data_IF_629353700240
#
_entry.id   IF_629353700240
#
_cell.length_a   1.000
_cell.length_b   1.000
_cell.length_c   1.000
_cell.angle_alpha   90.00
_cell.angle_beta   90.00
_cell.angle_gamma   90.00
#
_symmetry.space_group_name_H-M   'P 1'
#
loop_
_entity.id
_entity.type
_entity.pdbx_description
1 polymer ?
#
# COMPACT_ATOMS: atom_id res chain seq x y z
N UNK A 1 -2.36 10.68 -8.80
CA UNK A 1 -2.70 11.26 -9.56
C UNK A 1 -2.20 12.44 -9.60
N UNK A 2 -1.39 12.84 -10.89
CA UNK A 2 -1.26 14.45 -11.12
C UNK A 2 -0.46 14.41 -12.60
N UNK A 3 -1.30 14.86 -13.27
CA UNK A 3 -1.54 15.08 -14.99
C UNK A 3 -1.71 13.80 -15.77
N UNK A 4 -2.15 12.74 -14.48
CA UNK A 4 -1.84 11.01 -15.13
C UNK A 4 -2.14 10.28 -13.74
N UNK A 5 -2.46 9.02 -14.45
CA UNK A 5 -2.84 7.84 -13.32
C UNK A 5 -1.93 6.91 -13.21
N UNK A 6 -0.80 7.44 -11.55
CA UNK A 6 0.50 6.86 -11.63
C UNK A 6 0.26 5.69 -10.53
N UNK A 7 -0.57 5.80 -9.36
CA UNK A 7 -0.94 5.08 -8.40
C UNK A 7 -2.15 4.89 -8.88
N UNK A 8 -3.08 3.96 -8.98
CA UNK A 8 -4.62 3.98 -9.23
C UNK A 8 -5.10 2.90 -8.20
N UNK A 9 -6.53 2.73 -8.37
CA UNK A 9 -7.78 1.87 -7.75
C UNK A 9 -8.23 0.78 -8.90
N UNK A 10 -7.68 -0.66 -9.33
CA UNK A 10 -8.25 -0.97 -10.30
C UNK A 10 -9.38 -1.51 -10.40
N UNK A 11 -9.30 -2.11 -11.59
CA UNK A 11 -10.94 -2.92 -12.19
C UNK A 11 -11.61 -2.12 -12.13
N UNK A 12 -12.86 -2.46 -12.74
CA UNK A 12 -14.18 -2.19 -12.82
C UNK A 12 -15.25 -2.58 -12.65
N UNK A 13 -16.63 -1.70 -11.86
CA UNK A 13 -16.96 -2.01 -11.42
C UNK A 13 -18.48 -3.17 -12.55
N UNK A 14 -18.21 -4.29 -12.07
CA UNK A 14 -19.82 -5.32 -13.04
C UNK A 14 -19.94 -6.24 -12.39
N UNK A 15 -21.08 -6.79 -12.98
CA UNK A 15 -21.85 -7.84 -12.55
C UNK A 15 -21.05 -9.15 -12.30
N UNK A 16 -19.99 -9.33 -13.40
CA UNK A 16 -19.71 -10.63 -13.38
C UNK A 16 -18.33 -11.20 -12.31
N UNK A 17 -17.64 -12.32 -12.82
CA UNK A 17 -16.59 -12.93 -12.13
C UNK A 17 -15.52 -12.18 -11.73
N UNK A 18 -15.44 -10.93 -12.04
CA UNK A 18 -14.21 -10.08 -11.93
C UNK A 18 -14.62 -9.12 -10.60
N UNK A 19 -15.95 -8.77 -10.63
CA UNK A 19 -16.17 -8.20 -9.45
C UNK A 19 -16.02 -9.04 -7.94
N UNK A 20 -16.59 -10.37 -7.79
CA UNK A 20 -16.10 -11.69 -6.94
C UNK A 20 -14.63 -12.03 -6.69
N UNK A 21 -13.71 -11.70 -7.63
CA UNK A 21 -12.62 -12.40 -7.30
C UNK A 21 -11.73 -11.44 -7.76
N UNK A 22 -11.73 -10.01 -8.55
CA UNK A 22 -10.35 -9.21 -8.29
C UNK A 22 -11.18 -7.55 -7.89
N UNK A 23 -12.03 -7.34 -8.36
CA UNK A 23 -12.52 -5.62 -8.75
C UNK A 23 -12.68 -5.07 -6.71
N UNK A 24 -13.80 -5.77 -6.00
CA UNK A 24 -14.05 -5.79 -4.87
C UNK A 24 -13.14 -6.37 -3.99
N UNK A 25 -12.39 -6.62 -4.64
CA UNK A 25 -10.82 -7.72 -3.66
C UNK A 25 -9.78 -6.95 -3.19
N UNK A 26 -9.10 -7.61 -2.27
CA UNK A 26 -7.61 -6.45 -1.86
C UNK A 26 -6.54 -6.66 -2.90
N UNK A 27 -6.71 -7.68 -3.75
CA UNK A 27 -5.41 -7.54 -4.96
C UNK A 27 -5.88 -6.76 -6.21
N UNK A 28 -6.79 -5.74 -6.28
CA UNK A 28 -7.10 -4.44 -7.11
C UNK A 28 -6.84 -3.19 -6.18
N UNK A 29 -5.91 -3.50 -5.30
CA UNK A 29 -5.93 -2.11 -4.40
C UNK A 29 -4.16 -1.81 -4.55
N UNK A 30 -3.87 -0.62 -3.60
CA UNK A 30 -2.59 -0.47 -3.40
C UNK A 30 -2.21 -0.55 -2.04
N UNK A 31 -1.89 -2.26 -1.91
CA UNK A 31 -1.85 -2.67 -0.20
C UNK A 31 -1.17 -3.48 -0.06
N UNK A 32 -1.19 -4.41 1.06
CA UNK A 32 -0.51 -5.65 1.49
C UNK A 32 -1.57 -6.57 1.22
N UNK A 33 -1.15 -7.98 0.67
CA UNK A 33 -1.46 -9.32 0.79
C UNK A 33 -0.88 -9.95 1.66
N UNK A 34 -1.95 -11.18 2.38
CA UNK A 34 -1.05 -12.18 3.11
C UNK A 34 -1.68 -14.01 2.75
N UNK A 35 -1.03 -14.39 1.72
CA UNK A 35 -1.35 -15.67 1.21
C UNK A 35 -1.66 -16.96 2.23
N UNK A 36 -3.03 -17.50 2.92
CA UNK A 36 -2.37 -18.70 3.51
C UNK A 36 -2.92 -19.31 2.86
N UNK A 37 -2.25 -20.59 1.75
CA UNK A 37 -2.64 -21.29 0.89
C UNK A 37 -4.02 -22.00 1.21
N UNK A 38 -4.35 -22.32 2.36
CA UNK A 38 -5.75 -23.07 3.10
C UNK A 38 -6.90 -22.35 3.32
N UNK A 39 -6.41 -20.68 3.00
CA UNK A 39 -7.66 -19.79 3.10
C UNK A 39 -8.47 -19.62 1.61
N UNK A 40 -9.82 -20.16 2.06
CA UNK A 40 -10.62 -20.21 0.89
C UNK A 40 -11.77 -19.17 0.78
N UNK A 41 -11.75 -18.62 -0.40
CA UNK A 41 -12.74 -17.26 -0.76
C UNK A 41 -14.36 -17.63 -1.19
N UNK A 42 -15.69 -17.03 -0.96
CA UNK A 42 -16.68 -17.76 -1.89
C UNK A 42 -16.26 -16.36 -2.58
N UNK A 43 -16.38 -16.87 -4.48
CA UNK A 43 -16.73 -15.64 -5.84
C UNK A 43 -17.95 -15.30 -5.18
N UNK A 44 -19.09 -15.65 -4.97
CA UNK A 44 -20.13 -15.06 -4.91
C UNK A 44 -20.02 -13.85 -3.68
N UNK A 45 -19.47 -14.12 -2.87
CA UNK A 45 -19.05 -13.25 -1.56
C UNK A 45 -19.24 -11.40 -1.69
N UNK A 46 -18.77 -11.62 -2.63
CA UNK A 46 -18.17 -9.91 -2.74
C UNK A 46 -18.91 -9.44 -4.45
N UNK A 47 -20.46 -10.06 -4.40
CA UNK A 47 -20.88 -9.79 -5.51
C UNK A 47 -20.46 -10.18 -6.74
N UNK A 48 -21.18 -11.69 -8.37
CA UNK A 48 -21.09 -12.11 -9.38
C UNK A 48 -19.76 -12.75 -8.45
N UNK A 49 -19.51 -14.02 -9.39
CA UNK A 49 -19.18 -15.46 -9.70
C UNK A 49 -19.57 -16.58 -8.54
N UNK A 50 -19.66 -18.21 -8.49
CA UNK A 50 -19.88 -18.70 -7.83
C UNK A 50 -19.36 -19.36 -6.61
N UNK A 51 -20.27 -19.62 -5.88
CA UNK A 51 -20.08 -20.27 -4.24
C UNK A 51 -18.82 -21.14 -4.46
N UNK A 52 -17.85 -21.12 -3.46
CA UNK A 52 -17.14 -22.05 -3.52
C UNK A 52 -15.77 -21.49 -4.55
N UNK A 53 -15.65 -20.70 -5.13
CA UNK A 53 -14.59 -20.32 -6.60
C UNK A 53 -14.12 -18.58 -6.68
N UNK A 54 -14.03 -18.18 -5.08
CA UNK A 54 -13.12 -16.97 -4.82
C UNK A 54 -11.66 -17.17 -5.04
N UNK A 55 -11.29 -16.45 -6.01
CA UNK A 55 -9.74 -16.25 -6.06
C UNK A 55 -9.32 -15.98 -4.57
N UNK A 56 -8.15 -17.18 -4.03
CA UNK A 56 -7.63 -17.00 -2.73
C UNK A 56 -6.38 -15.57 -3.12
N UNK A 57 -6.90 -14.42 -3.27
CA UNK A 57 -5.77 -12.89 -3.14
C UNK A 57 -4.86 -12.78 -2.19
N UNK A 58 -4.94 -13.33 -1.46
CA UNK A 58 -4.36 -13.22 0.21
C UNK A 58 -4.71 -11.91 0.71
N UNK A 59 -6.25 -11.86 0.50
CA UNK A 59 -6.70 -10.23 0.78
C UNK A 59 -7.61 -10.16 2.04
N UNK A 60 -8.35 -9.04 2.09
CA UNK A 60 -9.02 -8.98 3.18
C UNK A 60 -10.08 -10.12 3.25
N UNK A 61 -10.89 -10.09 4.54
CA UNK A 61 -12.35 -10.90 4.76
C UNK A 61 -13.44 -10.28 4.23
N UNK A 62 -14.32 -11.07 3.80
CA UNK A 62 -15.38 -10.43 3.90
C UNK A 62 -16.38 -10.57 5.25
N UNK A 63 -16.69 -9.50 5.54
CA UNK A 63 -17.73 -10.03 6.69
C UNK A 63 -19.23 -9.59 6.75
N UNK A 64 -20.01 -9.33 5.10
CA UNK A 64 -21.08 -8.64 5.36
C UNK A 64 -21.31 -7.18 4.88
N UNK A 65 -22.17 -6.98 5.15
CA UNK A 65 -22.76 -5.72 5.39
C UNK A 65 -24.13 -5.66 6.16
N UNK A 66 -24.61 -4.54 7.14
CA UNK A 66 -25.62 -4.61 7.50
C UNK A 66 -26.18 -2.76 6.97
N UNK A 67 -27.55 -2.98 6.67
CA UNK A 67 -28.36 -1.78 6.24
C UNK A 67 -29.26 -1.16 8.03
N UNK A 68 -28.35 -1.35 8.46
CA UNK A 68 -29.13 -0.65 9.97
C UNK A 68 -27.95 -0.41 10.44
N UNK A 69 -27.76 1.29 11.02
CA UNK A 69 -26.52 1.55 11.70
C UNK A 69 -26.39 1.04 13.09
N UNK A 70 -27.55 0.44 13.60
CA UNK A 70 -27.16 -0.12 14.93
C UNK A 70 -25.82 -1.07 15.08
N UNK A 71 -26.37 -1.48 13.46
CA UNK A 71 -25.36 -3.40 13.62
C UNK A 71 -23.70 -2.60 13.65
N UNK A 72 -23.74 -1.45 12.91
CA UNK A 72 -22.28 -0.91 13.06
C UNK A 72 -21.25 -0.51 13.98
N UNK A 73 -22.52 0.45 15.03
CA UNK A 73 -22.13 0.72 16.10
C UNK A 73 -21.96 -0.06 17.22
N UNK A 74 -22.27 -1.46 16.84
CA UNK A 74 -21.73 -2.48 17.64
C UNK A 74 -20.46 -3.13 17.19
N UNK A 75 -19.94 -2.48 16.70
CA UNK A 75 -18.47 -3.00 16.01
C UNK A 75 -18.35 -4.60 15.40
N UNK A 76 -19.22 -4.97 15.11
CA UNK A 76 -19.19 -6.22 14.78
C UNK A 76 -18.79 -5.80 12.47
N UNK A 77 -18.92 -5.10 12.60
CA UNK A 77 -17.96 -5.03 11.07
C UNK A 77 -16.79 -3.72 11.30
N UNK A 78 -16.41 -3.80 12.19
CA UNK A 78 -15.35 -2.59 12.67
C UNK A 78 -13.69 -3.97 11.66
N UNK A 79 -12.95 -3.62 10.98
CA UNK A 79 -11.81 -4.11 10.02
C UNK A 79 -10.50 -2.95 10.06
N UNK A 80 -10.52 -1.33 10.72
CA UNK A 80 -9.94 -1.10 10.94
C UNK A 80 -9.87 0.28 11.63
N UNK A 81 -9.15 0.78 12.31
CA UNK A 81 -9.32 2.06 12.41
C UNK A 81 -7.87 3.03 12.97
N UNK A 82 -8.00 4.62 12.57
CA UNK A 82 -6.99 5.31 12.62
C UNK A 82 -6.39 5.33 13.46
N UNK A 83 -5.28 5.29 13.77
CA UNK A 83 -4.63 5.54 15.35
C UNK A 83 -3.59 6.45 15.49
N UNK A 84 -3.23 7.45 14.56
CA UNK A 84 -2.27 8.42 14.81
C UNK A 84 -3.11 9.26 13.39
N UNK A 85 -2.93 10.68 13.23
CA UNK A 85 -3.41 11.84 12.11
C UNK A 85 -2.61 13.48 12.67
N UNK A 86 -1.89 13.56 11.34
CA UNK A 86 -1.60 15.31 11.59
C UNK A 86 -1.64 15.92 10.53
N UNK A 87 -2.07 16.89 10.50
CA UNK A 87 -1.71 17.62 9.18
C UNK A 87 -1.27 19.31 9.19
N UNK A 88 -0.54 19.56 8.57
CA UNK A 88 0.51 20.21 8.81
C UNK A 88 0.59 21.09 7.20
N UNK A 89 0.81 22.29 7.15
CA UNK A 89 1.08 23.01 5.76
C UNK A 89 2.10 22.13 5.14
N UNK A 90 3.08 21.60 5.62
CA UNK A 90 4.19 21.18 4.98
C UNK A 90 3.54 19.07 4.49
N UNK A 91 2.95 19.17 5.16
CA UNK A 91 2.94 17.49 5.31
C UNK A 91 1.14 16.89 5.60
N UNK A 92 0.84 15.65 5.88
CA UNK A 92 0.46 15.05 6.13
C UNK A 92 0.10 13.36 6.70
N UNK A 93 -0.12 13.76 7.62
CA UNK A 93 0.52 11.97 8.25
C UNK A 93 -0.64 11.24 8.93
N UNK A 94 -0.84 9.74 8.59
CA UNK A 94 -2.18 9.09 9.42
C UNK A 94 -1.49 7.78 9.52
N UNK A 95 -1.84 7.09 10.15
CA UNK A 95 -1.56 5.74 10.51
C UNK A 95 -3.17 4.91 11.00
N UNK A 96 -3.51 3.54 10.24
CA UNK A 96 -3.98 2.82 10.23
C UNK A 96 -3.88 1.18 10.59
N UNK A 97 -4.47 1.25 11.56
CA UNK A 97 -4.51 -0.15 11.78
C UNK A 97 -5.70 -0.93 11.18
N UNK A 98 -5.33 -2.14 10.46
CA UNK A 98 -6.36 -2.71 9.20
C UNK A 98 -6.04 -3.93 9.60
N UNK A 99 -5.25 -4.72 11.19
CA UNK A 99 -5.08 -6.13 11.35
C UNK A 99 -6.39 -6.97 11.24
N UNK A 100 -7.43 -5.74 11.79
CA UNK A 100 -8.86 -6.67 11.79
C UNK A 100 -9.98 -7.11 10.36
N UNK A 101 -8.90 -6.40 9.31
CA UNK A 101 -9.40 -6.52 7.62
C UNK A 101 -9.16 -8.22 7.58
N UNK A 102 -8.25 -8.65 8.28
CA UNK A 102 -7.78 -9.91 7.70
C UNK A 102 -8.33 -11.20 8.34
N UNK A 103 -7.95 -12.50 8.32
CA UNK A 103 -8.56 -13.50 9.50
C UNK A 103 -7.24 -13.52 10.31
N UNK A 104 -7.77 -13.58 11.65
CA UNK A 104 -6.71 -13.47 12.78
C UNK A 104 -6.12 -14.90 12.91
N UNK A 105 -6.41 -15.83 11.85
CA UNK A 105 -5.52 -17.02 11.68
C UNK A 105 -4.10 -16.88 10.94
N UNK A 106 -4.65 -15.82 9.94
CA UNK A 106 -3.69 -15.51 9.13
C UNK A 106 -2.38 -14.22 9.31
N UNK A 107 -2.96 -13.30 9.72
CA UNK A 107 -2.35 -12.18 10.01
C UNK A 107 -2.68 -11.53 11.73
N UNK A 108 -1.51 -11.20 12.42
CA UNK A 108 -1.40 -11.26 13.57
C UNK A 108 -1.54 -9.45 14.02
N UNK A 109 -0.75 -8.58 12.99
CA UNK A 109 -0.59 -7.29 12.67
C UNK A 109 -0.24 -6.78 11.42
N UNK A 110 -1.06 -5.62 10.61
CA UNK A 110 -1.01 -4.65 9.65
C UNK A 110 -1.13 -3.38 9.98
N UNK A 111 -0.88 -2.59 9.89
CA UNK A 111 -0.13 -1.46 9.90
C UNK A 111 -0.23 -0.65 9.34
N UNK A 112 -0.49 0.52 8.86
CA UNK A 112 0.48 1.10 7.70
C UNK A 112 0.07 2.68 8.28
N UNK A 113 1.55 3.25 8.04
CA UNK A 113 1.78 4.98 8.19
C UNK A 113 1.71 5.38 6.79
N UNK A 114 0.73 6.28 6.07
CA UNK A 114 0.72 7.23 5.45
C UNK A 114 1.64 8.25 5.93
N UNK A 115 3.33 9.04 5.05
CA UNK A 115 3.55 10.05 5.53
C UNK A 115 3.57 11.10 3.88
N UNK A 116 2.77 11.98 3.46
CA UNK A 116 2.91 12.73 2.43
C UNK A 116 3.12 14.07 2.52
N UNK A 117 4.48 14.01 2.66
CA UNK A 117 5.66 15.20 2.54
C UNK A 117 5.08 15.95 0.63
N UNK A 118 4.39 17.64 1.29
CA UNK A 118 4.03 18.01 0.21
C UNK A 118 5.22 18.82 -0.40
N UNK A 119 4.93 19.37 -1.79
CA UNK A 119 3.47 18.40 -3.01
C UNK A 119 3.57 16.81 -3.36
N UNK A 120 5.04 16.30 -3.39
CA UNK A 120 5.09 14.86 -4.11
C UNK A 120 5.90 13.93 -3.41
N UNK A 121 5.74 13.81 -2.41
CA UNK A 121 6.64 12.69 -1.64
C UNK A 121 5.90 11.89 -0.92
N UNK A 122 5.82 10.88 -1.22
CA UNK A 122 4.79 9.54 0.17
C UNK A 122 6.28 8.80 0.72
N UNK A 123 6.34 8.93 2.00
CA UNK A 123 6.43 7.29 2.50
C UNK A 123 5.15 6.43 3.48
N UNK A 124 5.64 5.35 2.50
CA UNK A 124 4.73 4.45 2.94
C UNK A 124 5.60 3.59 3.93
N UNK A 125 4.84 3.27 4.77
CA UNK A 125 5.48 2.04 5.82
C UNK A 125 4.18 1.30 6.71
N UNK A 126 4.64 0.06 6.02
CA UNK A 126 3.77 -1.11 7.16
C UNK A 126 4.96 -2.12 8.30
N UNK A 127 4.19 -2.36 8.93
CA UNK A 127 4.51 -3.61 9.88
C UNK A 127 3.19 -4.55 9.64
N UNK A 128 3.77 -5.85 9.32
CA UNK A 128 2.86 -6.77 8.51
C UNK A 128 3.65 -8.08 9.26
N UNK A 129 2.68 -8.52 10.27
CA UNK A 129 3.25 -9.69 11.15
C UNK A 129 2.25 -11.33 10.83
N UNK A 130 2.40 -12.36 9.82
CA UNK A 130 1.68 -13.37 9.12
C UNK A 130 1.61 -14.77 10.50
N UNK A 131 0.66 -15.36 11.02
CA UNK A 131 0.47 -16.31 11.49
C UNK A 131 1.53 -17.38 11.55
N UNK A 132 1.69 -17.75 10.21
CA UNK A 132 3.22 -18.79 9.51
C UNK A 132 3.78 -18.20 9.04
N UNK A 133 5.76 -17.63 8.75
CA UNK A 133 6.58 -17.13 8.29
C UNK A 133 5.96 -17.79 6.75
N UNK A 134 5.91 -19.04 6.73
CA UNK A 134 5.45 -19.72 4.88
C UNK A 134 4.41 -18.40 4.27
N UNK A 135 3.94 -18.00 4.85
CA UNK A 135 2.31 -16.94 4.51
C UNK A 135 3.00 -16.34 3.61
N UNK A 136 3.11 -15.99 2.34
CA UNK A 136 3.41 -15.03 1.36
C UNK A 136 2.97 -13.74 1.13
N UNK A 137 3.92 -12.89 1.92
CA UNK A 137 3.12 -11.19 1.64
C UNK A 137 3.29 -10.56 0.62
N UNK A 138 2.68 -10.24 0.25
CA UNK A 138 2.76 -8.64 -1.29
C UNK A 138 2.43 -7.32 -0.87
N UNK A 139 3.24 -6.42 -1.08
CA UNK A 139 3.19 -5.18 -1.38
C UNK A 139 2.67 -4.60 -2.99
N UNK A 140 1.62 -4.16 -3.14
CA UNK A 140 1.06 -3.94 -4.62
C UNK A 140 0.46 -2.36 -4.70
N UNK A 141 1.10 -2.26 -6.01
CA UNK A 141 1.10 -1.11 -6.71
C UNK A 141 0.34 -0.95 -7.95
N UNK A 142 -0.64 -0.20 -8.11
CA UNK A 142 -1.28 -0.66 -9.61
C UNK A 142 -1.25 0.72 -10.09
N UNK A 143 -1.03 0.43 -11.56
CA UNK A 143 -0.76 1.60 -12.51
C UNK A 143 -1.25 1.16 -13.72
N UNK A 144 -1.50 2.31 -14.93
CA UNK A 144 -2.22 2.16 -16.03
C UNK A 144 -1.09 1.34 -16.98
N UNK A 145 -0.05 2.00 -16.89
CA UNK A 145 0.91 1.63 -18.08
C UNK A 145 2.33 0.71 -17.60
N UNK A 146 2.72 0.10 -18.28
CA UNK A 146 3.88 -0.83 -17.52
C UNK A 146 4.86 -0.12 -17.10
N UNK A 147 5.01 -0.67 -15.47
CA UNK A 147 6.07 -0.26 -14.97
C UNK A 147 7.66 -0.43 -15.00
N UNK A 148 8.53 0.30 -15.07
CA UNK A 148 9.95 0.33 -15.68
C UNK A 148 10.94 -0.31 -14.48
N UNK A 149 11.17 -1.44 -14.31
CA UNK A 149 12.27 -1.58 -12.73
C UNK A 149 13.40 -1.11 -13.57
N UNK A 150 14.10 -0.43 -12.64
CA UNK A 150 15.63 0.14 -13.07
C UNK A 150 16.56 0.09 -12.00
N UNK A 151 16.06 -0.44 -11.26
CA UNK A 151 16.76 -1.89 -10.15
C UNK A 151 15.97 -2.40 -9.56
N UNK A 152 16.34 -3.40 -8.40
CA UNK A 152 15.68 -4.69 -8.06
C UNK A 152 14.72 -3.76 -7.10
N UNK A 153 14.93 -2.48 -6.43
CA UNK A 153 14.47 -1.95 -5.21
C UNK A 153 14.26 -0.53 -6.20
N UNK A 154 13.91 -0.25 -7.21
CA UNK A 154 13.25 0.95 -7.98
C UNK A 154 13.04 0.79 -9.09
N UNK A 155 11.54 1.18 -9.09
CA UNK A 155 10.98 1.25 -10.33
C UNK A 155 10.45 2.48 -10.91
N UNK A 156 10.01 3.14 -12.09
CA UNK A 156 9.29 4.28 -12.54
C UNK A 156 8.21 3.29 -13.43
N UNK A 157 7.19 4.31 -12.66
CA UNK A 157 5.89 4.56 -13.97
C UNK A 157 5.70 5.80 -14.60
N UNK A 158 5.15 5.79 -15.86
CA UNK A 158 5.28 6.93 -16.94
C UNK A 158 3.95 6.91 -17.41
N UNK A 159 2.68 8.38 -17.11
CA UNK A 159 2.13 8.30 -17.66
C UNK A 159 1.39 9.81 -18.22
N UNK A 160 1.00 9.81 -19.66
CA UNK A 160 1.29 11.26 -19.77
C UNK A 160 2.68 12.15 -19.65
N UNK A 161 2.63 13.48 -19.10
CA UNK A 161 3.36 14.21 -18.46
C UNK A 161 4.07 14.03 -17.48
N UNK A 162 3.44 12.95 -16.74
CA UNK A 162 4.10 12.81 -15.38
C UNK A 162 4.56 11.55 -14.98
N UNK A 163 5.40 11.39 -13.82
CA UNK A 163 6.22 9.94 -13.48
C UNK A 163 5.91 9.71 -11.84
N UNK A 164 5.93 8.74 -11.80
CA UNK A 164 6.20 8.18 -10.08
C UNK A 164 7.24 7.43 -10.14
N UNK A 165 8.68 7.29 -9.42
CA UNK A 165 9.01 6.90 -8.87
C UNK A 165 9.43 6.00 -7.52
N UNK A 166 9.24 4.76 -7.53
CA UNK A 166 9.71 4.04 -6.22
C UNK A 166 10.44 3.08 -5.92
N UNK A 167 11.03 3.74 -4.33
CA UNK A 167 12.27 3.42 -4.26
C UNK A 167 11.84 2.55 -2.77
N UNK A 168 11.82 1.17 -3.00
CA UNK A 168 11.36 0.27 -1.77
C UNK A 168 13.20 0.24 -1.09
N UNK A 169 13.09 0.31 0.16
CA UNK A 169 14.52 1.07 1.33
C UNK A 169 13.97 -0.81 2.46
N UNK A 170 13.09 -1.11 2.29
CA UNK A 170 12.77 -2.49 3.73
C UNK A 170 11.71 -3.53 2.61
N UNK A 171 11.86 -4.63 2.95
CA UNK A 171 13.46 -5.31 3.09
C UNK A 171 14.41 -5.22 2.58
N UNK A 172 15.44 -5.65 3.26
CA UNK A 172 16.49 -5.83 2.14
C UNK A 172 16.75 -6.57 0.82
N UNK A 173 16.06 -7.60 1.66
CA UNK A 173 16.50 -8.70 -0.02
C UNK A 173 14.86 -9.01 -0.39
N UNK A 174 14.16 -8.36 -1.74
CA UNK A 174 12.97 -8.47 -1.96
C UNK A 174 13.10 -9.13 -3.31
N UNK A 175 12.14 -9.74 -3.61
CA UNK A 175 11.21 -10.21 -4.96
C UNK A 175 10.68 -9.06 -5.43
N UNK A 176 10.71 -8.75 -6.72
CA UNK A 176 9.89 -7.48 -7.63
C UNK A 176 9.47 -7.85 -8.41
N UNK A 177 7.90 -8.52 -8.90
CA UNK A 177 7.49 -8.81 -10.08
C UNK A 177 6.20 -7.47 -10.63
N UNK A 178 6.40 -7.75 -11.91
CA UNK A 178 5.55 -6.61 -12.68
C UNK A 178 4.44 -7.68 -13.31
N UNK A 179 3.11 -7.41 -13.31
CA UNK A 179 2.60 -8.68 -13.48
C UNK A 179 1.32 -7.69 -14.35
N UNK A 180 0.83 -8.29 -15.34
CA UNK A 180 -0.04 -7.25 -16.23
C UNK A 180 -0.28 -7.62 -17.84
N UNK A 181 -0.28 -6.63 -18.59
CA UNK A 181 -0.76 -6.62 -19.63
C UNK A 181 -1.84 -7.25 -20.24
N UNK A 182 -2.23 -7.65 -21.93
CA UNK A 182 -2.72 -8.26 -22.55
C UNK A 182 -2.89 -9.78 -21.71
N UNK A 183 -4.36 -10.18 -21.07
CA UNK A 183 -4.11 -11.29 -20.63
C UNK A 183 -4.18 -11.27 -18.91
N UNK A 184 -3.34 -10.87 -18.23
CA UNK A 184 -2.59 -10.52 -17.28
C UNK A 184 -3.69 -8.58 -16.50
N UNK A 185 -3.92 -8.23 -16.85
CA UNK A 185 -4.22 -6.96 -16.27
C UNK A 185 -5.27 -7.18 -15.03
N UNK A 186 -6.01 -8.30 -14.43
CA UNK A 186 -6.79 -8.07 -14.02
C UNK A 186 -6.55 -9.86 -12.86
N UNK A 187 -5.25 -10.14 -13.29
CA UNK A 187 -5.02 -11.65 -12.54
C UNK A 187 -5.24 -11.62 -11.19
N UNK A 188 -5.64 -12.06 -10.63
CA UNK A 188 -5.72 -12.98 -9.22
C UNK A 188 -5.33 -14.46 -8.95
N UNK A 189 -4.71 -14.41 -8.02
CA UNK A 189 -4.52 -16.27 -7.97
C UNK A 189 -4.42 -17.19 -9.21
N UNK A 190 -3.33 -16.45 -10.05
CA UNK A 190 -2.60 -17.00 -11.48
C UNK A 190 -4.29 -17.16 -12.17
N UNK A 191 -5.23 -16.93 -12.16
CA UNK A 191 -6.54 -16.58 -13.04
C UNK A 191 -6.60 -14.85 -13.46
N UNK A 192 -6.85 -14.84 -14.72
CA UNK A 192 -7.34 -12.81 -15.10
C UNK A 192 -8.47 -13.22 -15.10
N UNK A 193 -9.38 -12.43 -14.30
CA UNK A 193 -10.83 -11.69 -14.67
C UNK A 193 -11.63 -10.95 -15.32
N UNK A 194 -11.11 -10.54 -16.32
CA UNK A 194 -11.82 -9.66 -16.92
C UNK A 194 -13.04 -8.94 -16.94
N UNK A 195 -13.38 -8.18 -17.00
CA UNK A 195 -14.23 -7.50 -16.91
C UNK A 195 -15.44 -7.12 -18.32
N UNK A 196 -17.09 -7.93 -18.16
CA UNK A 196 -17.19 -8.01 -19.78
C UNK A 196 -17.87 -6.76 -20.27
N UNK A 197 -18.39 -5.82 -19.87
CA UNK A 197 -18.56 -4.69 -19.80
C UNK A 197 -17.57 -3.64 -20.62
N UNK A 198 -17.50 -2.56 -21.37
CA UNK A 198 -16.51 -1.44 -22.34
C UNK A 198 -16.24 -1.02 -21.18
N UNK A 199 -14.65 -0.78 -21.03
CA UNK A 199 -14.23 0.26 -20.31
C UNK A 199 -12.71 1.31 -20.56
N UNK A 200 -12.58 2.11 -19.90
CA UNK A 200 -11.22 2.60 -20.14
C UNK A 200 -9.92 1.99 -19.37
N UNK A 201 -9.33 1.59 -20.48
CA UNK A 201 -8.28 0.84 -19.96
C UNK A 201 -7.06 1.11 -19.19
N UNK A 202 -6.68 2.38 -18.90
CA UNK A 202 -6.03 3.34 -18.80
C UNK A 202 -6.81 3.50 -17.11
N UNK A 203 -7.44 3.85 -17.21
CA UNK A 203 -8.55 4.36 -15.99
C UNK A 203 -8.60 2.86 -14.82
N UNK A 204 -8.55 1.49 -15.75
CA UNK A 204 -9.35 0.57 -15.06
C UNK A 204 -7.83 -0.27 -13.97
N UNK A 205 -6.99 0.22 -14.88
CA UNK A 205 -5.55 -0.33 -14.38
C UNK A 205 -5.17 -1.51 -15.37
N UNK A 206 -3.78 -1.75 -16.15
CA UNK A 206 -3.41 -2.90 -16.57
C UNK A 206 -2.58 -3.63 -15.96
N UNK A 207 -1.22 -2.87 -14.87
CA UNK A 207 -0.63 -3.54 -14.43
C UNK A 207 -0.50 -3.25 -12.88
N UNK A 208 0.21 -4.27 -12.25
CA UNK A 208 0.73 -4.05 -11.01
C UNK A 208 2.12 -4.37 -10.80
N UNK A 209 2.89 -4.13 -9.61
CA UNK A 209 4.28 -4.30 -9.37
C UNK A 209 3.62 -4.92 -7.80
N UNK A 210 4.19 -6.01 -7.53
CA UNK A 210 4.37 -6.96 -6.61
C UNK A 210 5.52 -6.77 -5.60
N UNK A 211 6.09 -6.71 -4.60
CA UNK A 211 7.21 -6.67 -3.82
C UNK A 211 7.22 -7.26 -2.41
N UNK A 212 7.97 -8.67 -2.68
CA UNK A 212 7.62 -9.68 -1.49
C UNK A 212 9.23 -9.57 -0.83
N UNK A 213 9.40 -9.90 0.68
CA UNK A 213 10.73 -10.33 1.17
C UNK A 213 11.04 -12.14 0.63
N UNK A 214 12.62 -11.77 0.46
CA UNK A 214 13.08 -12.89 -0.54
C UNK A 214 13.20 -14.45 0.57
N UNK A 215 12.90 -13.86 2.01
CA UNK A 215 13.08 -14.60 3.53
C UNK A 215 11.46 -14.98 3.76
N UNK A 216 11.61 -16.27 4.45
CA UNK A 216 10.29 -16.76 4.86
C UNK A 216 10.36 -16.05 6.31
N UNK A 217 9.83 -14.74 6.62
CA UNK A 217 9.56 -14.10 8.13
C UNK A 217 8.00 -14.58 8.68
N UNK A 218 7.57 -14.45 9.97
CA UNK A 218 6.66 -14.30 10.38
C UNK A 218 6.17 -12.84 10.18
N UNK A 219 7.06 -11.38 10.47
CA UNK A 219 7.03 -10.39 10.71
C UNK A 219 8.07 -9.62 9.34
N UNK A 220 7.88 -8.79 8.53
CA UNK A 220 7.81 -7.91 7.94
C UNK A 220 7.56 -6.20 7.73
N UNK A 221 8.78 -5.55 7.34
CA UNK A 221 8.66 -4.34 7.74
C UNK A 221 8.80 -3.80 6.08
N UNK A 222 8.06 -3.11 5.15
CA UNK A 222 7.28 -2.76 3.83
C UNK A 222 8.34 -0.93 4.07
N UNK A 223 8.96 -0.28 3.85
CA UNK A 223 8.82 0.64 3.47
C UNK A 223 9.71 1.70 1.93
N UNK A 224 8.75 1.94 2.08
CA UNK A 224 8.73 2.43 0.25
C UNK A 224 8.98 4.14 -0.23
N UNK A 225 9.57 5.01 -0.57
CA UNK A 225 9.93 6.25 -0.81
C UNK A 225 8.78 6.41 -2.35
N UNK A 226 7.89 7.07 -2.56
CA UNK A 226 7.50 7.37 -3.72
C UNK A 226 7.23 8.37 -3.89
N UNK A 227 8.60 9.63 -5.20
CA UNK A 227 8.32 10.55 -5.98
C UNK A 227 7.70 10.84 -6.46
N UNK A 228 6.48 11.95 -6.77
CA UNK A 228 5.98 12.29 -8.46
C UNK A 228 6.39 13.50 -8.97
N UNK A 229 6.91 13.34 -10.24
CA UNK A 229 7.71 14.16 -10.82
C UNK A 229 8.80 14.80 -10.17
N UNK A 230 9.67 13.46 -9.52
CA UNK A 230 11.08 13.75 -8.82
C UNK A 230 11.85 13.55 -10.07
N UNK A 231 12.76 14.89 -10.26
CA UNK A 231 13.90 14.62 -10.93
C UNK A 231 14.85 13.68 -10.15
N UNK A 232 15.07 14.59 -8.87
CA UNK A 232 15.77 13.73 -8.28
C UNK A 232 15.09 13.04 -6.74
N UNK A 233 15.51 11.89 -6.80
CA UNK A 233 14.91 11.00 -5.27
C UNK A 233 16.05 9.90 -5.27
N UNK A 234 17.15 10.55 -4.30
CA UNK A 234 18.22 10.28 -3.58
C UNK A 234 17.57 10.05 -1.99
N UNK A 235 17.64 8.55 -1.68
CA UNK A 235 16.91 7.62 -0.37
C UNK A 235 17.82 7.20 0.14
N UNK A 236 18.02 7.15 1.65
CA UNK A 236 18.64 6.23 2.50
C UNK A 236 17.95 5.61 3.62
N UNK A 237 18.25 4.16 3.82
CA UNK A 237 17.47 3.52 5.24
C UNK A 237 18.58 3.95 6.33
N UNK A 238 18.40 4.10 7.87
CA UNK A 238 19.51 3.88 8.58
C UNK A 238 17.77 3.22 9.68
N UNK A 239 18.71 1.61 10.16
CA UNK A 239 17.81 1.27 11.13
C UNK A 239 18.22 0.41 12.33
N UNK A 240 17.05 0.29 12.95
CA UNK A 240 17.44 -0.59 14.63
C UNK A 240 16.81 -1.92 14.49
N UNK A 241 17.02 -1.96 16.28
CA UNK A 241 15.70 -2.84 16.42
C UNK A 241 14.61 -2.56 17.21
N UNK A 242 14.60 -1.03 17.35
CA UNK A 242 13.23 0.21 17.56
C UNK A 242 12.95 0.63 16.47
N UNK A 243 13.72 1.54 15.72
CA UNK A 243 13.04 2.12 14.60
C UNK A 243 13.42 2.01 13.10
N UNK A 244 12.97 2.59 11.74
CA UNK A 244 13.81 3.02 10.56
C UNK A 244 13.72 3.67 10.40
N UNK A 245 14.35 4.75 10.25
CA UNK A 245 15.16 6.11 9.80
C UNK A 245 15.38 6.30 8.02
N UNK A 246 14.26 7.01 8.11
CA UNK A 246 14.94 7.35 6.23
C UNK A 246 15.16 8.77 6.12
N UNK A 247 16.11 8.96 5.47
CA UNK A 247 16.58 10.38 4.77
C UNK A 247 16.11 10.25 3.27
N UNK A 248 15.29 11.59 2.89
CA UNK A 248 15.15 11.60 1.40
C UNK A 248 16.08 12.91 0.96
N UNK A 249 16.57 13.17 -0.18
CA UNK A 249 16.92 14.35 -1.07
C UNK A 249 16.04 14.09 -2.84
N UNK A 250 15.66 15.36 -2.32
CA UNK A 250 14.46 15.30 -3.41
C UNK A 250 14.73 17.19 -3.91
N UNK A 251 14.13 17.14 -4.96
CA UNK A 251 13.91 18.61 -5.53
C UNK A 251 13.24 19.62 -4.80
N UNK A 252 12.80 19.05 -4.08
CA UNK A 252 11.99 19.86 -2.83
C UNK A 252 12.51 20.27 -1.42
N UNK A 253 13.86 19.56 -1.50
CA UNK A 253 14.51 19.50 0.18
C UNK A 253 15.07 18.24 0.63
N UNK A 254 15.72 18.30 1.62
CA UNK A 254 16.08 17.15 2.48
C UNK A 254 14.89 16.86 4.22
N UNK A 255 14.63 15.66 4.01
CA UNK A 255 13.98 15.20 5.00
C UNK A 255 14.20 13.99 5.64
N UNK A 256 13.68 13.82 6.92
CA UNK A 256 14.19 12.68 7.53
C UNK A 256 12.77 12.13 8.54
N UNK A 257 12.65 10.78 8.31
CA UNK A 257 10.94 9.97 8.78
C UNK A 257 11.55 9.55 9.59
N UNK A 258 11.39 9.07 10.76
CA UNK A 258 11.44 8.11 11.94
C UNK A 258 10.03 7.44 12.00
N UNK A 259 10.28 5.70 11.93
CA UNK A 259 9.02 5.04 12.41
C UNK A 259 9.73 4.01 13.19
N UNK A 260 9.14 3.66 14.62
CA UNK A 260 8.99 2.85 15.26
C UNK A 260 9.13 1.23 14.61
N UNK A 261 9.43 0.09 14.55
CA UNK A 261 9.38 -1.05 14.20
C UNK A 261 8.14 -1.80 15.47
N UNK A 262 8.11 -1.36 16.47
CA UNK A 262 7.15 -2.37 17.43
C UNK A 262 6.52 -1.43 18.57
N UNK A 263 5.58 -1.95 19.00
CA UNK A 263 5.07 -1.23 20.32
C UNK A 263 4.04 -0.34 19.90
N UNK A 264 3.78 0.85 20.60
CA UNK A 264 2.63 2.22 20.03
C UNK A 264 3.55 2.41 18.27
N UNK A 265 2.54 2.80 18.20
CA UNK A 265 2.23 3.65 16.34
C UNK A 265 2.36 4.88 16.60
N UNK A 266 3.72 5.08 17.75
CA UNK A 266 4.70 6.46 17.29
C UNK A 266 5.86 6.71 16.48
N UNK A 267 5.98 7.63 15.48
CA UNK A 267 6.65 8.32 14.55
C UNK A 267 6.99 9.22 15.03
N UNK A 268 8.55 9.98 14.85
CA UNK A 268 8.48 11.10 14.26
C UNK A 268 9.60 11.38 13.26
N UNK A 269 8.79 12.81 12.28
CA UNK A 269 9.49 13.35 11.93
C UNK A 269 10.00 14.86 11.68
N UNK A 270 11.17 14.80 10.78
CA UNK A 270 11.86 15.91 11.02
C UNK A 270 12.29 16.28 9.42
N UNK A 271 11.92 17.69 9.53
CA UNK A 271 12.03 18.32 8.23
C UNK A 271 12.99 19.69 8.30
N UNK A 272 14.02 19.48 7.22
CA UNK A 272 15.31 20.16 7.10
C UNK A 272 15.29 20.95 5.51
N UNK A 273 14.29 21.98 5.27
CA UNK A 273 14.51 22.50 4.34
C UNK A 273 15.88 23.39 4.02
N UNK A 274 16.40 23.57 3.01
CA UNK A 274 16.92 24.15 2.21
C UNK A 274 16.64 25.36 1.87
N UNK A 275 16.58 26.58 2.70
CA UNK A 275 16.05 27.89 1.95
C UNK A 275 16.71 28.04 1.01
N UNK A 276 16.06 29.21 0.06
CA UNK A 276 16.85 29.88 -1.56
C UNK A 276 17.99 30.90 -0.59
N UNK A 277 18.02 31.27 0.51
CA UNK A 277 19.30 32.33 0.94
C UNK A 277 20.36 31.42 1.99
N UNK A 278 20.80 30.29 1.47
CA UNK A 278 21.37 29.36 1.87
C UNK A 278 21.27 29.26 3.28
N UNK A 279 20.45 29.18 4.35
CA UNK A 279 20.04 28.72 5.87
C UNK A 279 19.26 28.17 5.90
N UNK A 280 19.24 26.48 6.56
CA UNK A 280 19.26 25.92 6.61
C UNK A 280 17.99 25.76 7.67
N UNK A 281 16.71 25.86 7.60
CA UNK A 281 15.44 25.70 8.75
C UNK A 281 14.79 24.30 9.01
N UNK A 282 15.22 23.92 10.05
CA UNK A 282 15.00 22.33 10.60
C UNK A 282 13.87 22.87 11.73
N UNK A 283 12.55 21.91 11.17
CA UNK A 283 11.20 22.14 11.70
C UNK A 283 11.16 20.55 12.61
N UNK A 284 11.23 19.82 13.69
CA UNK A 284 10.54 18.29 14.44
C UNK A 284 9.45 18.70 15.02
N UNK A 285 8.50 17.49 14.24
CA UNK A 285 7.33 17.31 14.56
C UNK A 285 7.21 15.91 15.26
N UNK A 286 6.86 15.66 16.33
CA UNK A 286 6.49 14.72 17.02
C UNK A 286 5.00 13.60 16.49
N UNK A 287 5.21 12.59 15.93
CA UNK A 287 3.98 11.68 15.72
C UNK A 287 3.30 11.03 16.66
N UNK A 288 2.25 11.36 16.95
CA UNK A 288 1.89 10.80 18.03
C UNK A 288 0.30 10.48 17.80
N UNK A 289 -0.65 9.73 18.63
CA UNK A 289 -1.57 9.05 19.07
C UNK A 289 -2.72 10.15 18.16
N UNK A 290 -3.68 9.94 17.52
CA UNK A 290 -4.98 10.75 17.44
C UNK A 290 -5.42 11.59 18.43
N UNK A 291 -5.43 12.64 18.53
CA UNK A 291 -5.91 13.76 19.64
C UNK A 291 -7.09 14.22 18.76
N UNK A 292 -8.09 13.25 19.57
CA UNK A 292 -9.80 13.79 18.84
C UNK A 292 -9.64 15.00 19.88
N UNK A 293 -10.54 16.07 19.38
CA UNK A 293 -10.85 17.84 20.11
C UNK A 293 -12.05 16.89 21.08
#
# INVERSE_FOLDING_TARGET
HRNGLLALDSGVYDATEHRGNYYARTIAHNTVTVTDPREAFGGATWGGGRTGSGANDGGQMYVGGSDLIGDVASGAYARGEIVAYQNHDEFTYVVGDATASYSPDKVKEFTRAFLFIRPSVFVVFDRVESADASFTKRWLLHTATEPRVVDEALFEVHNGASTLAVHTLAPDFIDTTVIGGEGDEFNAAGANYPPKKRYDADAAGRWRVEVSPSDANERDYYLHVLGVDAGTLDTRLEENDEYMLVHIRCDQGVYEAQFTKTGPLTSQVTLRREAEDSSVTTTGYGLGPLVVP
#
